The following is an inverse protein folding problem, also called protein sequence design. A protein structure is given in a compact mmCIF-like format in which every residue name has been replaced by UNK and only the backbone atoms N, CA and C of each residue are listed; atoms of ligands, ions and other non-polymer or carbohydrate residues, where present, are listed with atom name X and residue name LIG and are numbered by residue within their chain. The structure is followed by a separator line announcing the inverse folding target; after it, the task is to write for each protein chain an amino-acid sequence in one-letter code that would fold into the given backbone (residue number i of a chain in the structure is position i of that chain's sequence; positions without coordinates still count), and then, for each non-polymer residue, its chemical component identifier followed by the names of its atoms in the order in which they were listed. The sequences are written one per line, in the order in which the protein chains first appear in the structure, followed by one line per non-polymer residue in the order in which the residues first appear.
data_IF_108814547308
#
_entry.id   IF_108814547308
#
_cell.length_a   1.000
_cell.length_b   1.000
_cell.length_c   1.000
_cell.angle_alpha   90.00
_cell.angle_beta   90.00
_cell.angle_gamma   90.00
#
_symmetry.space_group_name_H-M   'P 1'
#
loop_
_entity.id
_entity.type
_entity.pdbx_description
1 polymer ?
#
# COMPACT_ATOMS: atom_id res chain seq x y z
N UNK A 1 -19.76 -3.10 -16.41
CA UNK A 1 -18.78 -3.18 -15.28
C UNK A 1 -17.75 -2.33 -15.63
N UNK A 2 -17.49 -1.00 -15.11
CA UNK A 2 -16.30 -0.37 -14.88
C UNK A 2 -14.75 -1.06 -14.55
N UNK A 3 -13.93 -0.81 -15.63
CA UNK A 3 -12.47 -0.80 -15.29
C UNK A 3 -11.81 -0.29 -14.46
N UNK A 4 -11.00 -0.80 -13.26
CA UNK A 4 -10.13 0.32 -12.36
C UNK A 4 -9.12 0.87 -13.53
N UNK A 5 -8.58 2.00 -13.54
CA UNK A 5 -7.53 2.48 -14.18
C UNK A 5 -6.43 1.70 -13.32
N UNK A 6 -5.65 0.59 -13.50
CA UNK A 6 -4.42 -0.12 -12.77
C UNK A 6 -2.87 1.19 -13.44
N UNK A 7 -2.85 1.77 -12.33
CA UNK A 7 -1.19 2.30 -13.64
C UNK A 7 -0.15 1.36 -13.33
N UNK A 8 0.71 1.31 -14.55
CA UNK A 8 1.26 0.54 -14.91
C UNK A 8 2.85 0.89 -14.16
N UNK A 9 2.85 -0.09 -13.58
CA UNK A 9 4.09 -0.19 -12.48
C UNK A 9 5.06 -0.96 -12.61
N UNK A 10 6.35 -0.78 -13.38
CA UNK A 10 7.17 -1.44 -14.01
C UNK A 10 8.82 -1.73 -12.81
N UNK A 11 9.53 -2.36 -12.66
CA UNK A 11 10.70 -2.79 -12.27
C UNK A 11 10.60 -2.97 -10.96
N UNK A 12 11.32 -2.41 -9.83
CA UNK A 12 11.96 -3.07 -8.85
C UNK A 12 10.87 -2.54 -8.05
N UNK A 13 9.95 -1.71 -8.14
CA UNK A 13 8.60 -1.41 -7.00
C UNK A 13 8.08 -2.32 -7.32
N UNK A 14 7.48 -2.91 -8.38
CA UNK A 14 7.04 -4.24 -8.43
C UNK A 14 7.23 -5.33 -7.67
N UNK A 15 8.81 -5.71 -7.54
CA UNK A 15 9.26 -6.95 -6.86
C UNK A 15 9.06 -6.63 -4.81
N UNK A 16 9.43 -4.92 -4.70
CA UNK A 16 8.69 -5.04 -3.43
C UNK A 16 7.28 -5.00 -2.97
N UNK A 17 6.55 -4.90 -4.02
CA UNK A 17 5.11 -5.17 -3.25
C UNK A 17 4.73 -6.56 -3.82
N UNK A 18 5.65 -7.48 -4.69
CA UNK A 18 5.26 -9.24 -4.71
C UNK A 18 6.29 -9.61 -3.74
N UNK A 19 7.12 -9.30 -3.03
CA UNK A 19 7.56 -9.45 -2.04
C UNK A 19 6.38 -9.60 -0.39
N UNK A 20 6.02 -8.48 -0.37
CA UNK A 20 5.26 -7.95 0.93
C UNK A 20 3.97 -8.61 0.54
N UNK A 21 3.65 -8.76 -0.14
CA UNK A 21 2.69 -9.86 -1.07
C UNK A 21 2.88 -11.14 -0.22
N UNK A 22 3.62 -12.01 -0.59
CA UNK A 22 4.32 -13.60 -0.21
C UNK A 22 4.24 -13.31 0.98
N UNK A 23 5.04 -12.04 1.95
CA UNK A 23 5.17 -12.60 2.69
C UNK A 23 3.67 -12.10 3.53
N UNK A 24 2.38 -11.84 3.21
CA UNK A 24 1.55 -11.80 3.61
C UNK A 24 0.78 -12.97 3.59
N UNK A 25 0.82 -13.70 2.29
CA UNK A 25 0.31 -15.11 2.06
C UNK A 25 0.72 -15.94 3.25
N UNK A 26 2.15 -16.28 3.50
CA UNK A 26 3.01 -17.00 4.32
C UNK A 26 2.83 -17.07 5.53
N UNK A 27 2.45 -15.86 5.93
CA UNK A 27 2.46 -15.02 7.35
C UNK A 27 0.53 -15.74 7.70
N UNK A 28 -0.48 -15.57 6.94
CA UNK A 28 -1.63 -15.67 6.93
C UNK A 28 -1.89 -16.73 6.92
N UNK A 29 -1.33 -17.97 6.33
CA UNK A 29 -1.02 -19.56 6.46
C UNK A 29 -1.08 -19.72 7.79
N UNK A 30 -0.17 -19.23 8.45
CA UNK A 30 0.31 -19.95 10.01
C UNK A 30 -0.54 -19.22 10.94
N UNK A 31 -1.70 -18.63 10.38
CA UNK A 31 -2.34 -17.95 11.29
C UNK A 31 -1.75 -16.42 11.83
N UNK A 32 -1.07 -15.86 11.54
CA UNK A 32 -0.30 -14.53 12.02
C UNK A 32 -0.67 -13.49 11.42
N UNK A 33 -0.69 -12.22 12.54
CA UNK A 33 -1.13 -11.02 11.86
C UNK A 33 -0.54 -10.58 11.17
N UNK A 34 -0.76 -10.07 9.95
CA UNK A 34 -0.75 -8.88 8.44
C UNK A 34 -0.73 -8.04 8.73
N UNK A 35 -1.68 -6.86 9.37
CA UNK A 35 -2.10 -5.74 9.14
C UNK A 35 -0.67 -4.86 8.72
N UNK A 36 0.27 -5.19 9.63
CA UNK A 36 1.34 -4.13 9.25
C UNK A 36 1.69 -3.93 7.91
N UNK A 37 1.95 -5.59 7.23
CA UNK A 37 1.99 -5.62 5.85
C UNK A 37 1.41 -5.42 5.07
N UNK A 38 0.07 -5.45 4.98
CA UNK A 38 -1.24 -4.71 4.39
C UNK A 38 -1.37 -3.71 4.68
N UNK A 39 -1.21 -2.56 4.99
CA UNK A 39 -1.36 -0.94 5.65
C UNK A 39 -0.06 -0.74 4.38
N UNK A 40 1.00 -1.10 4.89
CA UNK A 40 2.15 -1.11 4.05
C UNK A 40 2.03 -0.88 2.19
N UNK A 41 0.82 -2.21 1.90
CA UNK A 41 0.68 -1.88 0.49
C UNK A 41 -0.07 -1.02 0.22
N UNK A 42 -0.94 -0.66 1.14
CA UNK A 42 -1.81 0.52 0.67
C UNK A 42 -1.41 1.57 0.80
N UNK A 43 -0.22 1.88 1.69
CA UNK A 43 0.14 3.23 2.23
C UNK A 43 0.97 3.43 0.02
N UNK A 44 1.61 2.28 -0.25
CA UNK A 44 2.07 2.17 -1.69
C UNK A 44 1.19 2.30 -2.68
N UNK A 45 0.09 2.05 -2.38
CA UNK A 45 -0.99 1.43 -3.94
C UNK A 45 -1.22 3.53 -3.71
N UNK A 46 -1.74 3.90 -2.04
CA UNK A 46 -1.76 5.42 -2.79
C UNK A 46 -1.11 6.14 -2.88
N UNK A 47 0.30 6.02 -2.84
CA UNK A 47 1.52 6.81 -3.45
C UNK A 47 1.49 6.60 -5.01
N UNK A 48 1.26 5.08 -5.00
CA UNK A 48 1.24 4.86 -6.71
C UNK A 48 -0.22 5.94 -7.97
N UNK A 49 -1.03 5.69 -6.84
CA UNK A 49 -2.04 6.99 -7.75
C UNK A 49 -2.14 8.40 -7.32
N UNK A 50 -1.02 9.13 -6.96
CA UNK A 50 0.00 9.89 -6.68
C UNK A 50 -1.40 11.02 -5.61
N UNK A 51 -1.79 10.07 -4.90
CA UNK A 51 -2.91 10.38 -3.87
C UNK A 51 -2.25 11.27 -3.04
N UNK A 52 -2.52 12.39 -1.89
CA UNK A 52 -2.43 13.38 -0.83
C UNK A 52 -2.50 12.87 -0.07
N UNK A 53 -1.77 13.51 1.54
CA UNK A 53 -2.12 12.76 2.55
C UNK A 53 -3.90 13.33 2.86
N UNK A 54 -4.25 14.27 2.49
CA UNK A 54 -5.52 14.90 2.21
C UNK A 54 -6.87 13.93 1.88
N UNK A 55 -6.38 13.40 0.61
CA UNK A 55 -6.98 12.41 0.08
C UNK A 55 -7.06 10.99 0.62
N UNK A 56 -5.47 10.55 1.06
CA UNK A 56 -5.95 9.58 1.35
C UNK A 56 -6.93 9.35 2.85
N UNK A 57 -6.88 10.49 3.72
CA UNK A 57 -7.82 10.48 4.93
C UNK A 57 -9.43 10.75 4.89
N UNK A 58 -9.42 11.25 3.35
CA UNK A 58 -10.97 11.27 2.57
C UNK A 58 -11.35 9.45 2.81
N UNK A 59 -10.62 8.90 2.13
CA UNK A 59 -10.76 7.82 1.79
C UNK A 59 -10.62 6.82 3.11
N UNK A 60 -9.87 7.20 3.67
CA UNK A 60 -8.90 6.48 5.41
C UNK A 60 -9.12 7.40 6.55
N UNK A 61 -10.32 7.45 6.80
CA UNK A 61 -10.40 8.23 7.79
C UNK A 61 -9.35 7.74 9.15
N UNK A 62 -9.21 6.76 9.36
CA UNK A 62 -8.32 5.99 10.17
C UNK A 62 -6.80 5.79 10.09
N UNK A 63 -6.76 6.46 9.15
CA UNK A 63 -5.18 6.38 8.38
C UNK A 63 -3.80 6.53 9.25
N UNK A 64 -2.66 5.41 9.19
CA UNK A 64 -2.19 5.78 10.87
C UNK A 64 -1.14 6.25 10.47
N UNK A 65 -0.59 6.52 9.59
CA UNK A 65 0.37 7.55 9.36
C UNK A 65 0.28 8.85 9.42
N UNK A 66 1.21 9.70 9.82
CA UNK A 66 1.50 11.45 9.63
C UNK A 66 1.36 12.07 8.45
N UNK A 67 0.92 13.52 7.98
CA UNK A 67 1.72 13.73 6.80
C UNK A 67 3.07 13.88 6.32
N UNK A 68 4.04 13.74 7.68
CA UNK A 68 5.36 13.95 7.15
C UNK A 68 5.78 12.26 6.89
N UNK A 69 5.42 11.12 7.59
CA UNK A 69 5.88 9.88 7.49
C UNK A 69 5.20 9.61 5.95
N UNK A 70 3.96 9.94 5.89
CA UNK A 70 3.29 9.30 4.49
C UNK A 70 4.37 10.26 3.28
N UNK A 71 4.85 11.68 3.76
CA UNK A 71 5.64 11.99 2.42
C UNK A 71 6.75 11.72 2.54
N UNK A 72 7.59 11.11 3.13
CA UNK A 72 9.09 10.30 3.35
C UNK A 72 8.30 8.80 2.71
N UNK A 73 7.43 8.38 2.17
CA UNK A 73 7.22 6.68 1.40
C UNK A 73 7.89 7.20 0.21
N UNK A 74 9.41 6.37 0.09
CA UNK A 74 9.64 6.29 -1.96
C UNK A 74 8.94 5.02 -2.19
N UNK A 75 7.92 5.12 -2.85
CA UNK A 75 8.14 3.85 -4.14
C UNK A 75 9.01 4.11 -4.97
#
# INVERSE_FOLDING_TARGET
MGKLPIPTFIGTKRKVIETIVNNILTLKSQGKDTTALEQQIDNMVYKLYELTYKEVKIIDPEFPLTEQEYADIKI
#
